data_IF_938381307794
#
_entry.id   IF_938381307794
#
_cell.length_a   1.000
_cell.length_b   1.000
_cell.length_c   1.000
_cell.angle_alpha   90.00
_cell.angle_beta   90.00
_cell.angle_gamma   90.00
#
_symmetry.space_group_name_H-M   'P 1'
#
loop_
_entity.id
_entity.type
_entity.pdbx_description
1 polymer ?
#
# COMPACT_ATOMS: atom_id res chain seq x y z
N UNK A 1 0.91 11.41 -5.76
CA UNK A 1 0.10 11.28 -3.83
C UNK A 1 1.75 10.70 -3.37
N UNK A 2 1.80 11.44 -2.25
CA UNK A 2 2.92 10.59 -1.25
C UNK A 2 2.52 8.94 -0.55
N UNK A 3 3.28 8.30 0.08
CA UNK A 3 2.52 6.90 0.75
C UNK A 3 2.15 7.81 1.79
N UNK A 4 2.35 8.26 2.31
CA UNK A 4 1.21 8.47 3.62
C UNK A 4 0.21 9.15 3.31
N UNK A 5 0.12 9.68 2.27
CA UNK A 5 -1.19 10.44 1.64
C UNK A 5 -2.28 9.41 1.28
N UNK A 6 -1.46 8.21 0.64
CA UNK A 6 -2.25 7.20 0.24
C UNK A 6 -2.79 6.03 1.54
N UNK A 7 -1.86 6.19 2.47
CA UNK A 7 -2.46 5.22 4.05
C UNK A 7 -3.92 6.05 4.28
N UNK A 8 -3.63 7.67 4.51
CA UNK A 8 -4.50 8.19 5.03
C UNK A 8 -5.62 8.48 4.36
N UNK A 9 -5.95 8.35 3.16
CA UNK A 9 -6.51 8.03 2.29
C UNK A 9 -7.77 6.25 2.20
N UNK A 10 -6.61 5.51 2.36
CA UNK A 10 -7.31 4.08 2.65
C UNK A 10 -8.04 4.03 4.04
N UNK A 11 -7.42 4.66 5.21
CA UNK A 11 -8.11 4.94 6.58
C UNK A 11 -9.33 5.81 6.20
N UNK A 12 -9.21 6.89 5.59
CA UNK A 12 -10.88 7.76 5.13
C UNK A 12 -11.33 6.24 4.54
N UNK A 13 -11.20 5.63 3.70
CA UNK A 13 -12.23 4.77 2.97
C UNK A 13 -12.79 3.57 4.12
N UNK A 14 -11.69 2.55 4.38
CA UNK A 14 -12.25 2.17 5.66
C UNK A 14 -13.33 2.68 6.54
N UNK A 15 -13.03 3.57 7.06
CA UNK A 15 -14.36 4.58 7.85
C UNK A 15 -15.33 4.61 7.39
N UNK A 16 -15.38 5.33 5.56
CA UNK A 16 -16.60 5.36 5.34
C UNK A 16 -17.15 3.86 5.09
N UNK A 17 -16.65 2.93 4.46
CA UNK A 17 -16.87 1.49 4.52
C UNK A 17 -18.09 1.22 6.07
N UNK A 18 -17.23 1.15 7.25
CA UNK A 18 -17.36 0.72 8.13
C UNK A 18 -18.57 1.44 8.76
N UNK A 19 -19.15 2.52 8.11
CA UNK A 19 -20.64 3.09 8.16
C UNK A 19 -21.83 2.37 7.83
N UNK A 20 -22.02 1.94 8.34
CA UNK A 20 -23.39 1.01 7.86
C UNK A 20 -24.92 1.46 6.76
N UNK A 21 -24.33 3.15 6.71
CA UNK A 21 -25.22 4.10 6.28
C UNK A 21 -25.12 4.46 5.06
N UNK A 22 -24.11 3.43 4.09
CA UNK A 22 -23.51 3.98 2.91
C UNK A 22 -24.93 3.31 1.97
N UNK A 23 -24.81 4.04 1.12
CA UNK A 23 -25.46 3.47 0.05
C UNK A 23 -24.43 2.35 -1.10
N UNK A 24 -24.88 1.09 -1.50
CA UNK A 24 -24.58 0.51 -2.29
C UNK A 24 -23.95 0.69 -3.18
N UNK A 25 -23.90 1.91 -4.55
CA UNK A 25 -22.98 1.81 -5.44
C UNK A 25 -21.81 2.38 -4.83
N UNK A 26 -22.37 3.62 -4.20
CA UNK A 26 -21.10 4.08 -3.26
C UNK A 26 -20.15 3.26 -2.27
N UNK A 27 -20.60 2.43 -1.95
CA UNK A 27 -19.18 1.63 -1.34
C UNK A 27 -18.67 0.56 -1.89
N UNK A 28 -19.23 -0.03 -3.17
CA UNK A 28 -18.39 -0.40 -4.22
C UNK A 28 -17.29 0.48 -5.06
N UNK A 29 -17.85 1.47 -4.97
CA UNK A 29 -17.23 2.75 -5.65
C UNK A 29 -15.61 2.72 -4.78
N UNK A 30 -15.77 2.85 -3.54
CA UNK A 30 -15.22 3.01 -2.60
C UNK A 30 -14.36 1.92 -2.20
N UNK A 31 -14.57 0.59 -2.16
CA UNK A 31 -14.18 -0.31 -1.99
C UNK A 31 -12.61 -0.50 -3.61
N UNK A 32 -13.62 -0.53 -4.83
CA UNK A 32 -12.35 -0.43 -6.00
C UNK A 32 -11.71 0.67 -5.50
N UNK A 33 -11.45 1.98 -4.71
CA UNK A 33 -10.84 2.64 -4.82
C UNK A 33 -9.73 2.55 -3.71
N UNK A 34 -10.23 1.17 -2.59
CA UNK A 34 -9.46 1.10 -1.88
C UNK A 34 -8.46 0.12 -2.23
N UNK A 35 -8.81 -0.76 -3.22
CA UNK A 35 -7.82 -1.75 -4.02
C UNK A 35 -6.94 -1.50 -4.66
N UNK A 36 -7.51 -0.02 -5.70
CA UNK A 36 -6.38 0.55 -5.90
C UNK A 36 -5.49 1.04 -5.37
N UNK A 37 -5.46 1.73 -4.49
CA UNK A 37 -4.86 2.51 -3.39
C UNK A 37 -3.71 1.33 -2.72
N UNK A 38 -4.68 0.30 -2.41
CA UNK A 38 -3.61 -0.67 -1.95
C UNK A 38 -2.60 -1.80 -3.20
N UNK A 39 -3.15 -1.87 -4.21
CA UNK A 39 -1.81 -2.15 -4.91
C UNK A 39 -0.92 -1.24 -5.51
N UNK A 40 -1.50 0.00 -5.75
CA UNK A 40 -0.09 1.14 -5.29
C UNK A 40 0.55 1.16 -4.69
N UNK A 41 0.40 0.92 -3.12
CA UNK A 41 1.03 1.10 -1.79
C UNK A 41 2.15 0.14 -2.23
N UNK A 42 1.57 -1.47 -2.60
CA UNK A 42 2.13 -2.41 -2.48
C UNK A 42 3.63 -2.53 -3.84
N UNK A 43 3.02 -2.31 -4.96
CA UNK A 43 3.83 -1.72 -5.74
C UNK A 43 4.91 -0.76 -5.50
N UNK A 44 4.86 0.61 -4.59
CA UNK A 44 5.96 0.97 -4.34
C UNK A 44 7.01 0.53 -2.94
N UNK A 45 6.82 -0.22 -2.14
CA UNK A 45 7.07 -0.90 -1.12
C UNK A 45 7.92 -1.90 -1.83
N UNK A 46 8.02 -2.63 -2.77
CA UNK A 46 8.12 -3.57 -3.83
C UNK A 46 9.87 -3.30 -4.38
N UNK A 47 8.88 -1.58 -5.27
CA UNK A 47 10.06 -1.25 -5.92
C UNK A 47 11.16 -0.54 -4.81
N UNK A 48 11.12 -0.20 -3.24
CA UNK A 48 11.94 0.15 -2.71
C UNK A 48 12.40 -0.85 -2.05
N UNK A 49 12.04 -1.94 -1.89
CA UNK A 49 12.44 -3.13 -1.29
C UNK A 49 13.41 -3.65 -2.81
N UNK A 50 13.43 -3.73 -3.90
CA UNK A 50 14.45 -3.90 -4.38
C UNK A 50 15.57 -2.82 -4.78
N UNK A 51 15.30 -1.40 -4.67
CA UNK A 51 16.18 -0.73 -4.76
C UNK A 51 17.49 -1.02 -3.50
N UNK A 52 16.54 -1.55 -2.55
CA UNK A 52 17.35 -1.68 -1.21
C UNK A 52 18.51 -2.99 -1.45
N UNK A 53 18.02 -3.81 -2.09
CA UNK A 53 18.60 -4.95 -2.49
C UNK A 53 19.87 -5.14 -3.38
N UNK A 54 19.52 -3.87 -4.61
CA UNK A 54 20.62 -3.82 -5.41
C UNK A 54 21.82 -3.02 -4.13
N UNK A 55 21.47 -2.12 -3.74
CA UNK A 55 22.11 -1.31 -3.21
C UNK A 55 23.30 -2.47 -2.40
N UNK A 56 22.78 -2.85 -1.74
CA UNK A 56 23.50 -4.34 -0.47
C UNK A 56 24.46 -4.96 -1.66
N UNK A 57 23.84 -5.37 -3.32
CA UNK A 57 24.66 -6.36 -3.73
C UNK A 57 25.93 -5.31 -4.78
N UNK A 58 25.46 -4.11 -4.84
CA UNK A 58 26.63 -3.55 -5.31
C UNK A 58 27.73 -3.18 -4.35
N UNK A 59 27.59 -2.83 -2.74
CA UNK A 59 28.43 -2.17 -1.47
C UNK A 59 29.03 -4.01 -1.28
N UNK A 60 28.95 -5.02 -2.19
CA UNK A 60 29.41 -6.67 -1.39
C UNK A 60 29.48 -7.04 -0.02
N UNK A 61 28.09 -6.63 0.69
CA UNK A 61 28.02 -6.91 2.12
C UNK A 61 26.24 -7.61 1.84
N UNK A 62 25.92 -8.45 1.62
CA UNK A 62 24.65 -9.15 1.80
C UNK A 62 24.15 -9.07 3.05
N UNK A 63 22.66 -8.57 3.60
CA UNK A 63 22.06 -8.93 4.56
C UNK A 63 21.24 -9.39 4.21
N UNK A 64 21.02 -10.80 4.46
CA UNK A 64 19.24 -11.07 4.08
C UNK A 64 18.24 -10.45 4.71
N UNK A 65 17.54 -9.65 3.73
CA UNK A 65 15.98 -9.38 4.12
C UNK A 65 15.28 -10.37 4.22
N UNK A 66 14.99 -11.35 5.44
CA UNK A 66 14.37 -11.91 5.98
C UNK A 66 13.48 -10.95 5.85
N UNK A 67 12.02 -10.70 5.31
CA UNK A 67 10.66 -9.97 5.23
C UNK A 67 9.78 -11.51 5.73
N UNK A 68 9.90 -11.96 6.90
CA UNK A 68 9.02 -12.49 7.56
C UNK A 68 7.41 -12.37 7.64
N UNK A 69 6.48 -12.50 7.21
CA UNK A 69 5.35 -12.71 6.75
C UNK A 69 4.34 -12.17 8.23
#
# INVERSE_FOLDING_TARGET
MKFEEKIKKLEEIVNFLENNNNDLEDSIKKYTEAMNLVKECDEQLKNIEGTITKMVSENGEIKDLVLED
#
